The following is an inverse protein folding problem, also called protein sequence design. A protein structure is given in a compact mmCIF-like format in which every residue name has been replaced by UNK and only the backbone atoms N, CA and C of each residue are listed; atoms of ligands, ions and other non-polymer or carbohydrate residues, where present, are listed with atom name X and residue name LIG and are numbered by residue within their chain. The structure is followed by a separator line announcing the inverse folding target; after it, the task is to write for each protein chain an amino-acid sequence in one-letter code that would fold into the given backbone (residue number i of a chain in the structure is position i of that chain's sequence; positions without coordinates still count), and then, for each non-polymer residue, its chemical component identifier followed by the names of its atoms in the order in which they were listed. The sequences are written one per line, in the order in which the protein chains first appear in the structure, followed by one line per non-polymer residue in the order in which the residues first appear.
data_IF_058596288064
#
_entry.id   IF_058596288064
#
_cell.length_a   1.000
_cell.length_b   1.000
_cell.length_c   1.000
_cell.angle_alpha   90.00
_cell.angle_beta   90.00
_cell.angle_gamma   90.00
#
_symmetry.space_group_name_H-M   'P 1'
#
loop_
_entity.id
_entity.type
_entity.pdbx_description
1 polymer ?
#
# COMPACT_ATOMS: atom_id res chain seq x y z
N UNK A 1 4.24 10.56 -15.03
CA UNK A 1 3.64 11.03 -14.13
C UNK A 1 3.64 11.26 -13.10
N UNK A 2 2.35 12.18 -12.52
CA UNK A 2 2.65 12.37 -11.47
C UNK A 2 2.32 11.55 -10.30
N UNK A 3 2.18 10.43 -10.35
CA UNK A 3 1.98 9.10 -9.54
C UNK A 3 3.62 9.03 -8.99
N UNK A 4 4.21 8.57 -10.74
CA UNK A 4 5.63 7.94 -10.37
C UNK A 4 6.22 8.96 -9.77
N UNK A 5 6.22 10.37 -9.77
CA UNK A 5 7.17 11.55 -9.41
C UNK A 5 7.04 11.39 -7.79
N UNK A 6 5.43 11.20 -7.24
CA UNK A 6 4.91 11.10 -6.03
C UNK A 6 5.81 10.07 -5.33
N UNK A 7 5.99 8.67 -5.77
CA UNK A 7 5.99 7.34 -5.95
C UNK A 7 7.84 7.74 -5.00
N UNK A 8 8.46 8.36 -5.94
CA UNK A 8 10.10 8.89 -5.88
C UNK A 8 9.83 9.48 -4.99
N UNK A 9 9.78 10.31 -5.07
CA UNK A 9 9.65 11.33 -3.78
C UNK A 9 9.51 10.93 -2.35
N UNK A 10 8.54 10.30 -2.35
CA UNK A 10 8.21 9.02 -0.88
C UNK A 10 9.02 8.05 -1.02
N UNK A 11 9.91 8.10 -1.82
CA UNK A 11 11.20 6.90 -1.62
C UNK A 11 12.39 7.60 -0.76
N UNK A 12 12.85 8.63 -1.45
CA UNK A 12 13.91 9.63 -0.72
C UNK A 12 13.60 10.17 0.39
N UNK A 13 12.49 10.67 0.68
CA UNK A 13 12.20 11.13 2.29
C UNK A 13 11.91 9.77 3.51
N UNK A 14 11.80 8.82 3.07
CA UNK A 14 11.70 7.51 3.97
C UNK A 14 12.90 7.35 4.23
N UNK A 15 14.03 7.54 3.36
CA UNK A 15 15.64 6.90 3.34
C UNK A 15 15.64 8.45 4.58
N UNK A 16 15.63 9.46 4.58
CA UNK A 16 16.24 10.48 4.95
C UNK A 16 15.44 10.11 6.72
N UNK A 17 13.85 10.09 6.50
CA UNK A 17 13.41 9.94 7.99
C UNK A 17 14.12 8.68 8.59
N UNK A 18 14.28 7.19 8.06
CA UNK A 18 15.49 6.23 8.67
C UNK A 18 16.84 7.14 8.96
N UNK A 19 17.25 8.19 8.52
CA UNK A 19 18.85 8.57 9.07
C UNK A 19 17.92 9.84 10.05
N UNK A 20 17.02 9.77 10.26
CA UNK A 20 16.80 11.26 11.29
C UNK A 20 16.96 12.48 10.85
N UNK A 21 16.96 12.33 9.65
CA UNK A 21 17.05 13.95 9.00
C UNK A 21 15.73 14.43 9.35
N UNK A 22 15.60 16.06 10.20
CA UNK A 22 14.44 16.28 10.40
C UNK A 22 13.88 17.36 9.10
N UNK A 23 14.68 17.93 8.17
CA UNK A 23 14.75 19.57 7.50
C UNK A 23 15.70 18.72 6.95
N UNK A 24 15.05 19.28 5.26
CA UNK A 24 15.49 19.24 3.96
C UNK A 24 15.84 20.39 2.78
N UNK A 25 16.93 20.94 2.13
CA UNK A 25 16.50 22.11 1.66
C UNK A 25 16.05 21.56 0.14
N UNK A 26 15.68 22.43 -0.21
CA UNK A 26 15.38 22.18 -1.88
C UNK A 26 16.61 22.01 -3.15
N UNK A 27 17.33 22.37 -2.10
CA UNK A 27 18.76 22.62 -2.80
C UNK A 27 19.78 20.83 -2.73
N UNK A 28 19.65 20.63 -1.23
CA UNK A 28 19.86 19.52 -0.78
C UNK A 28 19.04 18.18 -1.48
N UNK A 29 17.81 18.03 -1.28
CA UNK A 29 17.48 17.33 -2.00
C UNK A 29 17.43 17.17 -3.76
N UNK A 30 17.39 18.43 -4.31
CA UNK A 30 18.07 17.75 -5.63
C UNK A 30 19.33 17.21 -6.04
N UNK A 31 20.14 17.45 -4.93
CA UNK A 31 21.53 16.62 -5.13
C UNK A 31 21.32 15.29 -4.94
N UNK A 32 20.52 14.62 -3.72
CA UNK A 32 19.68 13.33 -3.52
C UNK A 32 19.29 12.81 -5.02
N UNK A 33 18.57 13.70 -5.28
CA UNK A 33 17.20 13.22 -6.52
C UNK A 33 17.93 13.08 -7.87
N UNK A 34 19.17 13.90 -7.92
CA UNK A 34 19.62 14.67 -9.41
C UNK A 34 18.58 15.28 -10.31
N UNK A 35 18.20 16.17 -9.49
CA UNK A 35 17.35 16.85 -10.56
C UNK A 35 17.53 18.66 -10.09
N UNK A 36 16.96 19.34 -10.41
CA UNK A 36 17.41 21.15 -10.27
C UNK A 36 16.59 21.31 -8.46
N UNK A 37 16.97 22.29 -8.04
CA UNK A 37 16.07 22.93 -7.14
C UNK A 37 14.89 23.37 -7.21
N UNK A 38 14.90 24.37 -8.43
CA UNK A 38 14.00 24.88 -9.05
C UNK A 38 12.77 23.57 -9.64
N UNK A 39 13.20 22.10 -9.77
CA UNK A 39 11.67 21.21 -9.82
C UNK A 39 11.91 20.77 -9.05
N UNK A 40 12.26 20.39 -7.72
CA UNK A 40 11.82 20.18 -6.15
C UNK A 40 10.95 21.29 -6.39
N UNK A 41 10.77 22.36 -6.05
CA UNK A 41 9.67 23.52 -5.42
C UNK A 41 8.67 23.46 -6.65
N UNK A 42 8.63 23.22 -7.74
CA UNK A 42 7.76 22.95 -8.34
C UNK A 42 7.11 21.66 -8.26
N UNK A 43 7.78 21.03 -7.68
CA UNK A 43 6.73 19.34 -7.77
C UNK A 43 6.29 19.46 -6.65
N UNK A 44 6.83 20.35 -5.53
CA UNK A 44 6.60 20.24 -4.14
C UNK A 44 5.00 20.83 -4.22
N UNK A 45 5.47 22.07 -4.93
CA UNK A 45 3.97 22.80 -5.08
C UNK A 45 2.98 22.44 -5.83
N UNK A 46 3.14 21.65 -6.35
CA UNK A 46 1.98 20.67 -7.42
C UNK A 46 1.22 19.98 -6.70
N UNK A 47 2.31 19.31 -5.54
CA UNK A 47 1.40 18.15 -4.71
C UNK A 47 0.47 18.87 -3.80
N UNK A 48 1.04 19.99 -3.12
CA UNK A 48 0.33 20.72 -2.34
C UNK A 48 0.51 21.89 -1.36
N UNK A 49 1.89 22.42 -2.56
CA UNK A 49 1.88 23.69 -1.73
C UNK A 49 2.14 23.64 0.03
N UNK A 50 3.66 22.90 0.13
CA UNK A 50 4.00 22.79 1.57
C UNK A 50 4.59 23.50 1.75
N UNK A 51 4.52 24.58 1.56
CA UNK A 51 5.06 25.79 2.07
C UNK A 51 6.88 25.81 2.74
N UNK A 52 7.59 26.41 1.91
CA UNK A 52 8.83 26.15 2.62
C UNK A 52 9.32 27.85 2.56
N UNK A 53 9.41 27.75 3.90
CA UNK A 53 10.04 28.82 4.60
C UNK A 53 11.34 29.65 4.92
N UNK A 54 12.24 28.96 4.07
CA UNK A 54 13.69 29.35 4.12
C UNK A 54 14.95 28.70 4.83
N UNK A 55 13.53 27.51 5.38
CA UNK A 55 14.65 26.94 7.04
C UNK A 55 14.10 25.34 6.41
N UNK A 56 13.90 24.96 4.77
CA UNK A 56 13.89 23.94 4.16
C UNK A 56 12.40 23.03 4.21
N UNK A 57 12.38 21.95 3.85
CA UNK A 57 11.02 21.53 4.23
C UNK A 57 11.29 20.23 5.93
N UNK A 58 10.19 19.91 6.13
CA UNK A 58 10.32 19.01 7.41
C UNK A 58 10.35 17.96 6.66
N UNK A 59 11.21 16.58 6.68
CA UNK A 59 11.17 15.48 6.27
C UNK A 59 9.79 14.87 6.40
N UNK A 60 9.71 14.63 7.96
CA UNK A 60 8.36 13.57 8.51
C UNK A 60 6.93 14.16 7.80
N UNK A 61 7.16 15.58 7.45
CA UNK A 61 5.62 16.08 7.24
C UNK A 61 5.70 15.73 5.69
N UNK A 62 6.68 16.46 5.43
CA UNK A 62 6.33 15.58 3.60
C UNK A 62 6.15 14.36 3.47
N UNK A 63 6.89 13.34 3.97
CA UNK A 63 6.35 12.02 3.92
C UNK A 63 5.21 11.72 4.44
N UNK A 64 4.82 12.14 5.22
CA UNK A 64 3.23 11.76 5.40
C UNK A 64 1.86 12.32 4.73
N UNK A 65 2.38 13.72 3.94
CA UNK A 65 1.01 14.07 3.16
C UNK A 65 1.47 13.68 1.88
N UNK A 66 2.67 13.35 1.17
CA UNK A 66 3.14 12.74 -0.15
C UNK A 66 2.43 11.10 0.15
N UNK A 67 2.59 10.66 1.29
CA UNK A 67 1.83 9.33 1.97
C UNK A 67 0.18 9.48 1.36
N UNK A 68 -0.38 10.25 2.05
CA UNK A 68 -1.64 10.26 1.95
C UNK A 68 -2.18 10.41 0.50
N UNK A 69 -1.68 11.36 -0.56
CA UNK A 69 -1.15 11.12 -1.91
C UNK A 69 -1.10 10.02 -2.32
N UNK A 70 -0.70 9.33 -2.05
CA UNK A 70 -0.66 7.73 -2.87
C UNK A 70 -1.17 7.03 -2.06
N UNK A 71 -2.07 7.28 -1.22
CA UNK A 71 -3.36 6.73 -0.43
C UNK A 71 -2.52 5.40 0.40
N UNK A 72 -1.54 5.77 1.00
CA UNK A 72 -0.99 5.12 1.66
C UNK A 72 -1.06 5.12 3.56
N UNK A 73 -1.92 5.91 3.67
CA UNK A 73 -2.81 6.44 4.87
C UNK A 73 -3.92 5.76 5.25
N UNK A 74 -4.44 5.40 4.03
CA UNK A 74 -5.40 4.32 4.05
C UNK A 74 -5.21 2.90 3.94
N UNK A 75 -5.98 2.07 5.49
CA UNK A 75 -5.49 0.96 4.93
C UNK A 75 -6.56 -0.06 3.71
N UNK A 76 -5.97 -0.52 3.06
CA UNK A 76 -7.00 -1.05 2.40
C UNK A 76 -7.26 -2.93 2.44
N UNK A 77 -8.48 -2.79 2.93
CA UNK A 77 -8.84 -4.47 3.31
C UNK A 77 -8.54 -5.35 1.97
N UNK A 78 -8.29 -6.55 2.19
CA UNK A 78 -7.97 -7.34 1.14
C UNK A 78 -8.90 -8.59 1.43
N UNK A 79 -9.63 -9.27 1.07
CA UNK A 79 -9.95 -10.50 0.92
C UNK A 79 -9.05 -11.40 0.02
N UNK A 80 -8.99 -12.45 0.00
CA UNK A 80 -8.55 -13.48 -0.90
C UNK A 80 -9.34 -14.80 -0.91
N UNK A 81 -9.82 -14.72 -2.34
CA UNK A 81 -10.68 -16.09 -2.86
C UNK A 81 -9.77 -16.92 -3.20
N UNK A 82 -9.85 -18.10 -2.80
CA UNK A 82 -9.21 -18.97 -2.78
C UNK A 82 -8.07 -19.56 -2.35
N UNK A 83 -8.47 -20.42 -1.56
CA UNK A 83 -7.33 -20.48 0.11
C UNK A 83 -6.94 -21.76 -0.07
N UNK A 84 -6.29 -22.09 -0.98
CA UNK A 84 -5.61 -23.65 -1.54
C UNK A 84 -4.06 -22.70 -1.60
N UNK A 85 -2.86 -23.64 -1.47
CA UNK A 85 -1.36 -23.13 -1.68
C UNK A 85 -1.04 -21.60 -2.67
N UNK A 86 -1.47 -21.36 -3.64
CA UNK A 86 -1.25 -19.98 -4.26
C UNK A 86 -2.21 -19.04 -3.20
N UNK A 87 -3.13 -19.12 -3.00
CA UNK A 87 -4.03 -18.13 -2.14
C UNK A 87 -3.74 -17.85 -0.63
N UNK A 88 -2.65 -18.99 0.17
CA UNK A 88 -1.98 -18.59 1.25
C UNK A 88 -0.68 -18.05 0.88
N UNK A 89 -0.19 -18.45 0.05
CA UNK A 89 1.00 -17.80 -0.25
C UNK A 89 0.82 -16.63 -0.76
N UNK A 90 -0.16 -15.84 -1.52
CA UNK A 90 -0.18 -14.61 -1.17
C UNK A 90 -0.76 -13.82 -0.23
N UNK A 91 -1.38 -14.54 0.53
CA UNK A 91 -1.65 -13.83 1.91
C UNK A 91 -0.59 -13.60 3.28
N UNK A 92 0.44 -14.68 2.57
CA UNK A 92 1.80 -14.61 2.87
C UNK A 92 2.65 -13.62 3.30
N UNK A 93 2.26 -12.95 0.98
CA UNK A 93 3.37 -11.81 0.65
C UNK A 93 3.67 -10.65 1.60
N UNK A 94 4.49 -10.32 2.59
CA UNK A 94 4.81 -9.31 3.25
C UNK A 94 4.63 -7.62 3.13
N UNK A 95 5.08 -7.67 1.30
CA UNK A 95 4.94 -6.50 0.71
C UNK A 95 3.45 -5.99 0.43
N UNK A 96 2.25 -6.41 0.53
CA UNK A 96 1.13 -5.91 0.83
C UNK A 96 0.97 -5.46 2.13
N UNK A 97 1.39 -5.61 2.89
CA UNK A 97 1.55 -4.45 4.14
C UNK A 97 2.15 -3.55 3.95
N UNK A 98 3.36 -3.23 3.14
CA UNK A 98 4.10 -2.04 3.41
C UNK A 98 3.56 -1.06 2.44
N UNK A 99 2.12 -1.95 1.42
CA UNK A 99 1.58 -1.25 0.07
C UNK A 99 0.01 -0.73 0.80
N UNK A 100 -0.08 -0.36 2.33
CA UNK A 100 -1.09 -0.39 2.59
C UNK A 100 -2.07 -1.10 2.65
N UNK A 101 -1.83 -2.71 2.40
CA UNK A 101 -2.95 -3.42 2.12
C UNK A 101 -2.78 -4.04 3.45
N UNK A 102 -3.98 -4.64 4.00
CA UNK A 102 -4.05 -5.43 5.17
C UNK A 102 -5.17 -7.06 4.61
N UNK A 103 -4.81 -8.05 4.72
CA UNK A 103 -5.67 -9.28 4.50
C UNK A 103 -6.61 -9.19 5.46
N UNK A 104 -7.66 -9.44 5.42
CA UNK A 104 -8.69 -9.26 6.08
C UNK A 104 -9.50 -10.82 6.48
N UNK A 105 -9.38 -11.58 5.33
CA UNK A 105 -10.02 -12.61 5.44
C UNK A 105 -9.64 -13.52 4.30
N UNK A 106 -9.40 -15.00 4.30
CA UNK A 106 -9.85 -15.84 2.68
C UNK A 106 -10.51 -16.77 3.23
N UNK A 107 -10.98 -16.74 1.79
CA UNK A 107 -12.56 -17.42 1.65
C UNK A 107 -12.50 -18.65 0.44
N UNK A 108 -13.01 -20.08 0.16
CA UNK A 108 -12.94 -20.85 -0.48
C UNK A 108 -14.02 -21.52 -0.44
N UNK A 109 -14.40 -22.49 -1.31
CA UNK A 109 -15.80 -23.43 -1.79
C UNK A 109 -15.30 -24.62 -1.30
N UNK A 110 -14.18 -25.41 -1.33
CA UNK A 110 -13.67 -26.47 -0.87
C UNK A 110 -13.91 -26.74 0.66
N UNK A 111 -14.81 -27.52 0.89
CA UNK A 111 -15.05 -28.16 2.57
C UNK A 111 -14.30 -28.36 2.83
N UNK A 112 -13.27 -28.89 2.40
CA UNK A 112 -12.35 -29.30 3.16
C UNK A 112 -10.89 -28.56 3.78
N UNK A 113 -10.74 -27.25 2.91
CA UNK A 113 -10.11 -26.09 3.80
C UNK A 113 -10.68 -24.76 4.74
N UNK A 114 -12.50 -25.21 4.50
CA UNK A 114 -13.65 -24.50 5.14
C UNK A 114 -12.78 -24.48 6.83
N UNK A 115 -13.03 -23.42 7.29
CA UNK A 115 -12.41 -23.62 9.10
C UNK A 115 -11.28 -23.74 9.12
N UNK A 116 -10.15 -24.03 8.38
CA UNK A 116 -8.96 -24.30 8.54
C UNK A 116 -8.38 -22.93 9.50
N UNK A 117 -7.47 -22.76 10.23
CA UNK A 117 -6.99 -21.82 10.78
C UNK A 117 -5.51 -21.50 10.18
N UNK A 118 -5.73 -20.05 10.08
CA UNK A 118 -4.28 -19.18 9.02
C UNK A 118 -3.96 -17.97 9.67
N UNK A 119 -2.79 -17.91 9.47
CA UNK A 119 -2.13 -16.32 10.47
C UNK A 119 -3.47 -15.25 10.25
N UNK A 120 -4.28 -15.65 9.20
CA UNK A 120 -5.06 -14.11 9.24
C UNK A 120 -6.80 -14.59 9.47
N UNK A 121 -6.67 -15.58 10.70
CA UNK A 121 -7.77 -16.13 10.80
C UNK A 121 -8.49 -17.79 10.85
N UNK A 122 -9.73 -18.37 10.54
CA UNK A 122 -10.48 -19.18 9.84
C UNK A 122 -10.49 -19.18 8.43
N UNK A 123 -10.21 -20.11 7.39
CA UNK A 123 -10.52 -19.73 6.11
C UNK A 123 -12.15 -19.88 5.94
N UNK A 124 -13.28 -19.08 5.63
CA UNK A 124 -14.60 -18.89 5.29
C UNK A 124 -14.85 -19.39 3.79
N UNK A 125 -16.31 -19.68 4.17
CA UNK A 125 -17.25 -20.09 2.84
C UNK A 125 -17.69 -19.03 2.24
N UNK A 126 -16.86 -19.37 0.82
CA UNK A 126 -17.43 -18.32 -0.08
C UNK A 126 -18.92 -18.24 -0.17
N UNK A 127 -19.56 -18.65 0.64
CA UNK A 127 -20.94 -18.42 0.18
C UNK A 127 -21.21 -17.50 1.12
N UNK A 128 -20.73 -17.21 1.98
CA UNK A 128 -20.87 -15.88 2.97
C UNK A 128 -19.57 -14.83 2.55
N UNK A 129 -19.25 -14.52 1.12
CA UNK A 129 -18.70 -13.30 0.97
C UNK A 129 -19.38 -12.31 1.04
N UNK A 130 -20.51 -11.81 0.14
CA UNK A 130 -21.45 -10.92 0.10
C UNK A 130 -21.59 -10.39 1.60
N UNK A 131 -21.85 -11.39 2.43
CA UNK A 131 -22.69 -10.60 4.29
C UNK A 131 -21.18 -10.54 4.54
N UNK A 132 -20.24 -10.80 3.95
CA UNK A 132 -18.98 -10.59 4.90
C UNK A 132 -18.45 -9.41 4.67
N UNK A 133 -18.44 -8.83 3.36
CA UNK A 133 -18.25 -7.75 2.53
C UNK A 133 -19.03 -6.50 2.94
N UNK A 134 -20.26 -6.95 2.96
CA UNK A 134 -21.45 -5.86 3.21
C UNK A 134 -21.42 -5.42 4.89
N UNK A 135 -21.04 -6.11 5.92
CA UNK A 135 -20.77 -6.30 7.45
C UNK A 135 -19.60 -5.31 7.60
N UNK A 136 -18.50 -5.78 7.13
CA UNK A 136 -17.08 -5.24 7.64
C UNK A 136 -16.14 -4.35 6.60
N UNK A 137 -16.91 -4.62 5.71
CA UNK A 137 -16.38 -3.79 4.35
C UNK A 137 -16.25 -2.09 4.33
N UNK A 138 -15.60 -1.44 3.75
CA UNK A 138 -15.85 -0.28 3.63
C UNK A 138 -15.46 -0.03 2.34
N UNK A 139 -15.28 1.93 2.22
CA UNK A 139 -14.80 1.90 0.75
C UNK A 139 -13.32 1.47 0.19
N UNK A 140 -12.88 0.75 1.12
CA UNK A 140 -11.20 0.79 0.37
C UNK A 140 -11.09 -0.80 0.52
N UNK A 141 -12.55 -1.56 0.65
CA UNK A 141 -12.28 -2.81 0.41
C UNK A 141 -12.22 -3.92 -0.59
N UNK A 142 -11.26 -4.51 -1.11
CA UNK A 142 -10.43 -4.87 -2.33
C UNK A 142 -10.73 -6.77 -2.38
N UNK A 143 -10.55 -7.40 -3.46
CA UNK A 143 -10.95 -9.09 -3.68
C UNK A 143 -9.87 -9.19 -4.30
N UNK A 144 -8.89 -9.96 -3.88
CA UNK A 144 -8.14 -10.86 -4.77
C UNK A 144 -8.72 -12.16 -5.20
N UNK A 145 -8.74 -12.67 -6.13
CA UNK A 145 -8.82 -14.17 -6.76
C UNK A 145 -7.79 -14.59 -6.91
N UNK A 146 -7.75 -15.70 -6.00
CA UNK A 146 -6.45 -16.83 -5.91
C UNK A 146 -7.07 -18.16 -6.70
N UNK A 147 -7.20 -18.18 -7.91
CA UNK A 147 -7.44 -19.35 -8.71
C UNK A 147 -6.86 -19.92 -10.11
N UNK A 148 -6.05 -21.50 -9.90
CA UNK A 148 -5.57 -21.52 -10.71
C UNK A 148 -6.44 -22.66 -11.76
N UNK A 149 -7.09 -22.39 -12.89
CA UNK A 149 -7.45 -22.61 -13.41
C UNK A 149 -7.65 -23.89 -13.84
N UNK A 150 -7.88 -24.94 -13.58
CA UNK A 150 -7.79 -26.46 -14.30
C UNK A 150 -7.50 -26.78 -15.61
N UNK A 151 -7.61 -25.55 -16.22
CA UNK A 151 -7.58 -25.57 -18.16
C UNK A 151 -6.50 -26.83 -18.34
N UNK A 152 -5.11 -26.80 -17.59
CA UNK A 152 -4.30 -28.13 -17.42
C UNK A 152 -4.51 -29.49 -17.98
N UNK A 153 -6.01 -29.47 -17.53
CA UNK A 153 -6.11 -30.90 -17.40
C UNK A 153 -7.06 -31.95 -19.01
N UNK A 154 -6.71 -30.50 -19.73
CA UNK A 154 -6.93 -30.96 -21.01
C UNK A 154 -6.08 -31.42 -22.15
#
# INVERSE_FOLDING_TARGET
SDVYKRQRYYRYLDELRQQNVERISSKELSKLMNVTASQIRQDLNNFGGFGQQGYGYNVQYLYDEIGKLLGLDVKHKMIIVGAGNLGQAIANYGNFRNRGFEIAALFDKNPDLIGKKTAHGQILDIADIYDYVKEKGGPYFEMLTAEIESKTKH
#
